data_IF_308293358837
#
_entry.id   IF_308293358837
#
_cell.length_a   1.000
_cell.length_b   1.000
_cell.length_c   1.000
_cell.angle_alpha   90.00
_cell.angle_beta   90.00
_cell.angle_gamma   90.00
#
_symmetry.space_group_name_H-M   'P 1'
#
loop_
_entity.id
_entity.type
_entity.pdbx_description
1 polymer ?
#
# COMPACT_ATOMS: atom_id res chain seq x y z
N UNK A 1 21.64 -0.67 -17.38
CA UNK A 1 20.61 0.29 -17.80
C UNK A 1 21.16 1.37 -18.33
N UNK A 2 20.78 1.70 -19.15
CA UNK A 2 22.02 2.84 -20.19
C UNK A 2 21.43 4.56 -20.74
N UNK A 3 21.48 5.17 -20.95
CA UNK A 3 20.40 6.50 -21.02
C UNK A 3 19.65 6.34 -22.24
N UNK A 4 19.51 5.28 -23.05
CA UNK A 4 18.05 4.71 -23.12
C UNK A 4 17.09 4.29 -22.92
N UNK A 5 17.85 3.21 -22.22
CA UNK A 5 16.94 2.79 -20.87
C UNK A 5 16.33 4.21 -20.17
N UNK A 6 17.11 4.96 -19.35
CA UNK A 6 16.63 5.81 -18.55
C UNK A 6 15.60 7.04 -19.16
N UNK A 7 15.74 7.22 -20.79
CA UNK A 7 15.07 8.13 -21.69
C UNK A 7 13.64 7.35 -22.02
N UNK A 8 13.76 6.18 -22.47
CA UNK A 8 12.16 5.21 -22.11
C UNK A 8 11.54 4.92 -21.16
N UNK A 9 12.29 5.16 -19.67
CA UNK A 9 11.08 4.69 -18.29
C UNK A 9 10.91 6.70 -17.94
N UNK A 10 11.84 7.61 -18.30
CA UNK A 10 10.93 8.95 -18.24
C UNK A 10 10.15 9.65 -19.11
N UNK A 11 10.21 8.50 -20.04
CA UNK A 11 8.60 9.12 -20.87
C UNK A 11 7.75 8.24 -20.43
N UNK A 12 7.62 6.78 -19.62
CA UNK A 12 6.60 6.28 -19.19
C UNK A 12 6.27 6.91 -17.80
N UNK A 13 7.32 7.80 -16.91
CA UNK A 13 6.95 8.54 -15.90
C UNK A 13 5.94 9.52 -16.05
N UNK A 14 6.50 10.50 -17.65
CA UNK A 14 5.53 11.43 -17.62
C UNK A 14 4.33 11.21 -18.02
N UNK A 15 3.81 9.63 -18.81
CA UNK A 15 2.96 9.39 -19.46
C UNK A 15 2.63 7.81 -19.20
N UNK A 16 2.03 7.15 -18.69
CA UNK A 16 2.41 5.48 -18.38
C UNK A 16 1.93 5.20 -20.02
N UNK A 17 0.79 5.67 -20.43
CA UNK A 17 -0.12 5.43 -21.39
C UNK A 17 0.39 6.14 -23.19
N UNK A 18 1.95 6.62 -22.94
CA UNK A 18 2.37 6.72 -24.26
C UNK A 18 2.90 5.43 -24.63
N UNK A 19 2.37 5.47 -26.54
CA UNK A 19 2.76 4.49 -27.17
C UNK A 19 4.26 3.74 -27.02
N UNK A 20 4.91 2.48 -26.95
CA UNK A 20 6.00 2.00 -27.44
C UNK A 20 6.60 2.63 -29.08
N UNK A 21 5.38 2.70 -30.28
CA UNK A 21 5.70 3.58 -31.10
C UNK A 21 6.44 4.59 -31.33
N UNK A 22 5.67 5.42 -30.51
CA UNK A 22 5.80 6.99 -30.31
C UNK A 22 7.02 7.06 -29.22
N UNK A 23 7.32 6.85 -28.65
CA UNK A 23 9.04 6.59 -27.95
C UNK A 23 10.14 6.23 -28.72
N UNK A 24 9.29 5.10 -29.76
CA UNK A 24 10.59 4.53 -30.72
C UNK A 24 10.79 5.90 -31.48
N UNK A 25 10.21 6.19 -31.71
CA UNK A 25 9.86 7.77 -32.79
C UNK A 25 10.77 8.62 -32.11
N UNK A 26 10.73 9.10 -31.06
CA UNK A 26 11.28 10.34 -30.52
C UNK A 26 12.80 9.82 -29.68
N UNK A 27 13.01 8.24 -29.69
CA UNK A 27 14.57 7.97 -29.56
C UNK A 27 14.65 7.10 -30.95
N UNK A 28 14.62 7.52 -31.77
CA UNK A 28 15.30 6.90 -33.15
C UNK A 28 15.25 5.00 -32.82
N UNK A 29 13.94 4.40 -32.69
CA UNK A 29 14.39 3.53 -33.02
C UNK A 29 12.84 2.49 -33.15
N UNK A 30 12.65 1.71 -33.53
CA UNK A 30 11.68 0.47 -33.93
C UNK A 30 10.82 0.37 -32.21
N UNK A 31 9.36 0.39 -32.73
CA UNK A 31 8.98 -0.47 -31.72
C UNK A 31 8.92 -1.79 -31.10
N UNK A 32 9.73 -2.44 -32.15
CA UNK A 32 10.44 -4.21 -31.27
C UNK A 32 11.43 -3.52 -30.52
N UNK A 33 12.37 -2.67 -31.05
CA UNK A 33 13.69 -2.46 -30.18
C UNK A 33 13.00 -1.76 -28.61
N UNK A 34 12.64 -1.28 -28.48
CA UNK A 34 11.50 -0.43 -27.46
C UNK A 34 11.05 -1.55 -26.53
N UNK A 35 10.19 -2.21 -27.01
CA UNK A 35 9.57 -3.25 -26.53
C UNK A 35 10.51 -4.33 -25.28
N UNK A 36 11.34 -4.93 -26.52
CA UNK A 36 12.60 -5.80 -26.13
C UNK A 36 13.24 -5.26 -24.46
N UNK A 37 13.71 -3.75 -24.64
CA UNK A 37 13.94 -2.81 -23.86
C UNK A 37 13.45 -3.00 -22.53
N UNK A 38 12.19 -2.43 -22.48
CA UNK A 38 11.32 -2.41 -21.56
C UNK A 38 10.73 -4.22 -20.81
N UNK A 39 10.78 -4.79 -21.59
CA UNK A 39 10.78 -6.19 -21.19
C UNK A 39 11.40 -7.19 -20.37
N UNK A 40 13.17 -6.30 -20.86
CA UNK A 40 14.09 -6.65 -20.10
C UNK A 40 14.38 -6.09 -18.51
N UNK A 41 14.19 -4.64 -18.84
CA UNK A 41 14.20 -3.75 -17.42
C UNK A 41 12.69 -3.99 -16.06
N UNK A 42 11.54 -4.68 -16.95
CA UNK A 42 10.93 -4.97 -16.08
C UNK A 42 11.31 -6.71 -15.47
N UNK A 43 11.57 -7.36 -16.62
CA UNK A 43 12.15 -8.96 -15.86
C UNK A 43 13.14 -9.11 -15.36
N UNK A 44 13.76 -7.72 -15.43
CA UNK A 44 15.24 -7.94 -14.13
C UNK A 44 14.78 -6.72 -12.96
N UNK A 45 13.58 -6.81 -12.78
CA UNK A 45 13.03 -5.85 -11.57
C UNK A 45 13.21 -4.61 -11.51
N UNK A 46 13.85 -3.75 -12.47
CA UNK A 46 14.42 -2.50 -12.28
C UNK A 46 13.23 -1.83 -12.95
N UNK A 47 12.09 -1.56 -13.04
CA UNK A 47 11.10 -1.04 -13.22
C UNK A 47 9.52 -2.04 -13.20
N UNK A 48 8.64 -1.33 -12.76
CA UNK A 48 7.26 -1.62 -13.03
C UNK A 48 6.47 -0.50 -13.21
N UNK A 49 6.09 -1.13 -14.23
CA UNK A 49 4.73 0.04 -14.98
C UNK A 49 3.04 0.00 -13.73
N UNK A 50 3.42 0.73 -13.12
CA UNK A 50 1.42 0.48 -12.47
C UNK A 50 1.06 1.83 -12.54
N UNK A 51 -0.42 2.20 -12.02
CA UNK A 51 -1.43 3.08 -11.81
C UNK A 51 -1.10 3.57 -10.31
N UNK A 52 -0.86 4.82 -10.21
CA UNK A 52 -0.68 5.44 -8.90
C UNK A 52 -2.33 6.07 -8.91
N UNK A 53 -2.72 6.08 -7.50
CA UNK A 53 -4.25 6.66 -7.02
C UNK A 53 -4.07 7.89 -6.60
N UNK A 54 -4.65 8.98 -6.66
CA UNK A 54 -4.35 10.24 -6.14
C UNK A 54 -4.95 10.24 -4.52
N UNK A 55 -4.44 10.31 -3.52
CA UNK A 55 -4.92 9.82 -2.37
C UNK A 55 -5.93 11.46 -1.80
N UNK A 56 -5.12 12.54 -2.67
CA UNK A 56 -5.72 13.90 -1.79
C UNK A 56 -7.36 13.46 -1.89
N UNK A 57 -7.84 13.05 -4.07
CA UNK A 57 -9.01 12.79 -4.56
C UNK A 57 -9.93 12.02 -3.79
N UNK A 58 -9.63 11.10 -2.78
CA UNK A 58 -9.88 9.79 -2.27
C UNK A 58 -9.80 9.96 -0.99
N UNK A 59 -9.54 11.33 -0.49
CA UNK A 59 -9.64 11.69 0.68
C UNK A 59 -9.21 10.56 1.87
N UNK A 60 -7.80 10.12 1.32
CA UNK A 60 -7.10 9.07 2.20
C UNK A 60 -6.49 10.28 4.01
N UNK A 61 -6.39 8.99 4.42
CA UNK A 61 -5.57 9.65 6.01
C UNK A 61 -4.82 9.11 5.89
N UNK A 62 -3.34 9.14 6.08
CA UNK A 62 -2.30 8.77 6.30
C UNK A 62 -1.49 8.55 7.72
N UNK A 63 -0.82 7.38 7.74
CA UNK A 63 -0.67 7.09 9.14
C UNK A 63 0.98 6.18 8.79
N UNK A 64 1.68 7.56 10.05
CA UNK A 64 3.40 7.28 9.95
C UNK A 64 3.82 6.64 10.66
N UNK A 65 4.95 5.80 10.37
CA UNK A 65 4.97 4.51 11.70
C UNK A 65 6.27 5.01 11.88
N UNK A 66 7.19 5.31 13.08
CA UNK A 66 8.40 4.87 13.28
C UNK A 66 8.37 3.57 14.31
N UNK A 67 9.58 2.79 14.08
CA UNK A 67 9.34 1.40 14.69
C UNK A 67 11.18 1.16 15.46
N UNK A 68 11.25 1.26 16.71
CA UNK A 68 12.75 0.56 16.94
C UNK A 68 12.49 -0.94 17.33
N UNK A 69 13.45 -1.26 16.43
CA UNK A 69 13.41 -2.92 16.80
C UNK A 69 14.54 -3.67 17.33
N UNK A 70 14.53 -4.78 18.01
CA UNK A 70 15.69 -5.42 18.96
C UNK A 70 16.60 -5.02 17.96
N UNK A 71 16.41 -5.98 16.61
CA UNK A 71 17.61 -6.43 15.68
C UNK A 71 16.65 -6.45 14.60
N UNK A 72 17.60 -6.75 13.06
CA UNK A 72 16.68 -6.86 11.74
C UNK A 72 16.43 -8.28 11.85
N UNK A 73 16.00 -9.26 12.33
CA UNK A 73 15.81 -10.56 12.59
C UNK A 73 14.18 -10.35 12.52
N UNK A 74 13.60 -9.21 13.35
CA UNK A 74 12.39 -8.57 13.99
C UNK A 74 11.72 -7.95 13.04
N UNK A 75 12.43 -7.02 12.30
CA UNK A 75 12.24 -6.49 10.80
C UNK A 75 11.46 -7.57 9.64
N UNK A 76 12.85 -8.03 9.63
CA UNK A 76 12.11 -8.92 8.59
C UNK A 76 11.04 -9.79 8.66
N UNK A 77 10.54 -10.21 10.01
CA UNK A 77 9.47 -10.95 10.41
C UNK A 77 8.43 -10.17 10.29
N UNK A 78 8.69 -8.94 10.47
CA UNK A 78 7.46 -7.92 10.45
C UNK A 78 7.21 -7.83 9.29
N UNK A 79 8.54 -7.61 7.97
CA UNK A 79 8.08 -7.10 6.43
C UNK A 79 7.34 -8.83 5.95
N UNK A 80 7.72 -9.88 6.59
CA UNK A 80 7.02 -11.06 5.86
C UNK A 80 5.38 -11.23 6.52
N UNK A 81 5.44 -11.11 7.78
CA UNK A 81 3.71 -10.55 7.97
C UNK A 81 3.04 -9.67 7.17
N UNK A 82 3.48 -8.17 6.89
CA UNK A 82 2.83 -7.59 6.32
C UNK A 82 2.60 -7.54 5.26
N UNK A 83 3.63 -7.91 4.30
CA UNK A 83 4.23 -7.62 2.80
C UNK A 83 3.06 -7.36 1.81
N UNK A 84 1.82 -8.53 2.37
CA UNK A 84 0.56 -8.38 1.38
C UNK A 84 -0.65 -7.41 1.90
N UNK A 85 -0.24 -6.51 2.99
CA UNK A 85 -0.75 -5.79 4.05
C UNK A 85 -1.66 -4.55 3.12
N UNK A 86 -2.55 -4.38 2.29
CA UNK A 86 -3.10 -3.32 1.15
C UNK A 86 -2.82 -1.70 1.79
N UNK A 87 -2.89 -1.88 3.18
CA UNK A 87 -2.96 -0.45 3.55
C UNK A 87 -1.65 0.18 3.96
N UNK A 88 -0.43 -0.97 3.81
CA UNK A 88 1.12 -0.86 3.65
C UNK A 88 1.42 -0.67 2.58
N UNK A 89 1.61 1.00 2.23
CA UNK A 89 2.36 1.71 1.34
C UNK A 89 3.88 1.76 1.27
N UNK A 90 4.52 2.09 2.14
CA UNK A 90 5.56 2.19 2.41
C UNK A 90 6.63 1.39 4.03
N UNK A 91 7.41 0.07 3.68
CA UNK A 91 8.46 -0.12 4.85
C UNK A 91 9.45 0.17 4.62
N UNK A 92 10.06 0.47 5.49
CA UNK A 92 11.86 0.67 5.02
C UNK A 92 12.74 0.63 6.32
N UNK A 93 13.76 0.50 5.96
CA UNK A 93 14.46 0.78 7.21
C UNK A 93 15.03 2.05 7.32
N UNK A 94 15.61 2.62 8.19
CA UNK A 94 16.07 3.92 8.27
C UNK A 94 17.53 3.77 9.56
N UNK A 95 17.99 4.82 9.26
CA UNK A 95 18.95 5.19 10.39
C UNK A 95 18.60 6.61 10.90
N UNK A 96 18.61 6.44 12.94
CA UNK A 96 18.24 7.46 13.58
C UNK A 96 17.48 6.77 15.17
N UNK A 97 16.78 7.22 15.46
CA UNK A 97 16.27 6.89 16.87
C UNK A 97 15.33 5.52 16.62
N UNK A 98 14.76 5.66 15.28
CA UNK A 98 14.08 4.56 15.07
C UNK A 98 14.76 4.07 14.14
N UNK A 99 14.68 2.66 14.02
CA UNK A 99 15.46 1.33 12.30
C UNK A 99 14.00 1.12 11.77
N UNK A 100 13.08 1.51 11.51
CA UNK A 100 11.92 1.00 10.98
C UNK A 100 10.94 2.27 10.72
N UNK A 101 10.66 2.47 9.04
CA UNK A 101 9.73 3.46 8.94
C UNK A 101 8.93 3.11 8.39
N UNK A 102 7.23 3.03 8.43
CA UNK A 102 5.85 2.80 7.83
C UNK A 102 5.07 4.13 6.71
N UNK A 103 4.47 3.40 6.30
CA UNK A 103 3.93 4.23 5.59
C UNK A 103 2.39 3.92 5.29
N UNK A 104 1.31 3.84 6.08
CA UNK A 104 -0.18 3.33 6.11
C UNK A 104 -1.56 4.37 5.47
N UNK A 105 -2.26 3.63 4.94
CA UNK A 105 -3.25 4.03 4.73
C UNK A 105 -4.34 3.62 5.28
N UNK A 106 -5.51 4.89 5.29
CA UNK A 106 -6.99 4.25 6.13
C UNK A 106 -8.10 5.63 5.28
N UNK A 107 -9.42 4.60 5.34
CA UNK A 107 -10.22 5.61 4.71
C UNK A 107 -10.86 6.56 5.80
N UNK A 108 -10.40 6.81 6.88
CA UNK A 108 -10.93 7.55 7.93
C UNK A 108 -10.31 7.50 9.19
N UNK A 109 -10.37 8.69 10.02
CA UNK A 109 -9.04 8.23 11.65
C UNK A 109 -9.56 7.40 12.41
N UNK A 110 -10.56 6.92 12.40
CA UNK A 110 -11.50 5.32 12.87
C UNK A 110 -10.88 4.10 13.07
N UNK A 111 -10.61 4.52 11.32
CA UNK A 111 -9.87 3.12 10.64
C UNK A 111 -8.25 3.20 10.92
N UNK A 112 -7.64 4.22 10.84
CA UNK A 112 -6.26 4.59 11.48
C UNK A 112 -6.12 4.47 12.90
N UNK A 113 -7.17 4.56 13.91
CA UNK A 113 -6.75 4.35 15.40
C UNK A 113 -6.74 2.39 15.48
N UNK A 114 -7.43 2.13 14.87
CA UNK A 114 -8.18 0.93 15.02
C UNK A 114 -6.28 0.21 14.12
N UNK A 115 -6.23 0.24 13.31
CA UNK A 115 -4.86 -0.02 13.06
C UNK A 115 -3.96 -0.20 13.78
N UNK A 116 -3.59 1.14 14.26
CA UNK A 116 -3.25 1.31 15.55
C UNK A 116 -2.85 0.31 16.66
N UNK A 117 -4.38 0.32 17.30
CA UNK A 117 -4.73 -0.68 18.26
C UNK A 117 -4.92 -1.42 18.30
N UNK A 118 -4.68 -2.81 16.94
CA UNK A 118 -5.76 -4.05 16.69
C UNK A 118 -4.75 -4.73 15.71
N UNK A 119 -4.21 -4.11 14.69
CA UNK A 119 -3.26 -4.64 13.76
C UNK A 119 -1.95 -4.25 13.64
N UNK A 120 -1.88 -3.94 14.68
CA UNK A 120 -0.46 -2.79 14.66
C UNK A 120 0.62 -3.83 14.75
N UNK A 121 1.24 -3.31 13.73
CA UNK A 121 3.07 -3.42 13.80
C UNK A 121 3.53 -3.22 15.13
N UNK A 122 2.98 -2.24 15.60
CA UNK A 122 3.92 -1.59 16.93
C UNK A 122 3.45 -2.62 18.04
N UNK A 123 3.13 -3.57 18.15
CA UNK A 123 2.58 -4.35 19.03
C UNK A 123 3.55 -6.16 18.61
N UNK A 124 3.93 -5.81 18.01
CA UNK A 124 4.90 -7.24 17.43
C UNK A 124 6.01 -7.45 18.12
N UNK A 125 6.14 -8.86 18.90
CA UNK A 125 7.36 -9.00 19.71
C UNK A 125 8.86 -8.61 19.32
N UNK A 126 9.64 -8.02 20.17
CA UNK A 126 10.56 -7.14 19.83
C UNK A 126 10.56 -5.96 19.18
N UNK A 127 9.60 -5.09 19.13
CA UNK A 127 9.21 -3.67 19.26
C UNK A 127 9.53 -3.34 20.84
N UNK A 128 10.83 -2.30 20.77
CA UNK A 128 11.27 -1.53 22.11
C UNK A 128 10.21 -0.57 22.17
N UNK A 129 10.36 0.30 20.86
CA UNK A 129 9.71 2.01 20.95
C UNK A 129 8.88 2.36 19.82
N UNK A 130 7.60 2.56 19.70
CA UNK A 130 7.07 3.27 18.33
C UNK A 130 6.38 4.36 18.79
N UNK A 131 6.28 5.41 17.25
CA UNK A 131 5.81 6.85 17.52
C UNK A 131 5.35 6.39 16.15
N UNK A 132 4.09 7.51 16.15
CA UNK A 132 3.29 7.77 15.33
C UNK A 132 2.63 9.10 14.93
N UNK A 133 2.77 8.99 13.89
CA UNK A 133 2.26 10.49 12.85
C UNK A 133 1.00 10.12 12.35
N UNK A 134 -0.30 11.33 12.40
CA UNK A 134 -1.44 10.84 11.38
C UNK A 134 -1.18 11.92 10.77
N UNK A 135 -1.96 12.07 9.63
CA UNK A 135 -1.51 13.19 8.21
C UNK A 135 -2.50 12.63 7.79
N UNK A 136 -2.93 14.03 6.44
CA UNK A 136 -3.72 13.95 5.30
C UNK A 136 -2.93 13.22 4.18
N UNK A 137 -3.18 13.30 2.92
CA UNK A 137 -2.35 12.86 2.04
C UNK A 137 -0.98 13.44 1.70
N UNK A 138 0.12 12.64 1.45
CA UNK A 138 0.79 13.52 1.28
C UNK A 138 1.40 14.65 0.08
N UNK A 139 1.98 15.65 0.01
CA UNK A 139 1.93 16.50 -0.87
C UNK A 139 2.52 16.17 -1.88
N UNK A 140 3.48 15.27 -1.76
CA UNK A 140 4.69 14.73 -2.38
C UNK A 140 4.92 13.20 -2.11
N UNK A 141 4.95 12.30 -2.86
CA UNK A 141 4.17 12.02 -4.64
C UNK A 141 2.49 12.10 -3.87
N UNK A 142 1.40 12.87 -5.39
CA UNK A 142 0.29 13.32 -5.01
C UNK A 142 -0.33 11.43 -5.57
N UNK A 143 0.42 10.78 -6.17
CA UNK A 143 -0.22 9.56 -6.68
C UNK A 143 0.32 8.69 -6.27
N UNK A 144 0.14 7.48 -4.66
CA UNK A 144 0.26 6.61 -4.17
C UNK A 144 0.28 5.07 -5.18
N UNK A 145 0.81 4.29 -5.02
CA UNK A 145 1.03 3.16 -5.50
C UNK A 145 -0.37 2.20 -4.87
N UNK A 146 -0.84 2.42 -4.53
CA UNK A 146 -2.26 1.31 -3.89
C UNK A 146 -2.96 0.32 -4.59
N UNK A 147 -3.03 -0.66 -4.10
CA UNK A 147 -3.81 -1.44 -4.34
C UNK A 147 -5.18 -1.76 -4.38
N UNK A 148 -6.13 -1.51 -4.56
CA UNK A 148 -7.58 -1.01 -4.77
C UNK A 148 -8.52 -2.52 -4.41
N UNK A 149 -7.60 -3.58 -5.07
CA UNK A 149 -8.22 -5.29 -5.39
C UNK A 149 -7.21 -5.67 -5.17
N UNK A 150 -6.87 -6.01 -3.36
CA UNK A 150 -6.22 -7.14 -3.13
C UNK A 150 -6.89 -8.42 -2.87
N UNK A 151 -5.93 -8.93 -3.18
CA UNK A 151 -6.39 -10.71 -3.25
C UNK A 151 -7.03 -11.12 -1.60
N UNK A 152 -8.47 -11.64 -1.91
CA UNK A 152 -9.08 -11.53 -0.54
C UNK A 152 -8.46 -12.97 0.38
N UNK A 153 -8.63 -12.49 1.24
CA UNK A 153 -8.54 -14.35 2.53
C UNK A 153 -9.63 -15.35 2.39
N UNK A 154 -10.38 -14.86 1.68
CA UNK A 154 -11.31 -15.63 1.96
C UNK A 154 -12.49 -16.13 3.29
N UNK A 155 -12.17 -14.99 4.23
CA UNK A 155 -12.49 -15.48 5.92
C UNK A 155 -12.40 -13.85 6.54
N UNK A 156 -13.22 -13.70 7.38
CA UNK A 156 -13.28 -12.15 8.28
C UNK A 156 -11.63 -12.14 8.71
N UNK A 157 -10.82 -12.99 8.94
CA UNK A 157 -9.53 -12.95 9.31
C UNK A 157 -7.96 -12.60 8.30
N UNK A 158 -7.78 -11.32 9.13
CA UNK A 158 -7.01 -11.01 7.99
C UNK A 158 -5.29 -11.59 7.32
N UNK A 159 -4.20 -11.26 6.47
CA UNK A 159 -3.49 -12.15 6.42
C UNK A 159 -2.15 -11.86 7.56
N UNK A 160 -2.33 -10.57 8.44
CA UNK A 160 -1.81 -10.48 9.91
C UNK A 160 -2.39 -10.96 10.94
N UNK A 161 -3.38 -11.95 10.55
CA UNK A 161 -4.17 -12.47 11.55
C UNK A 161 -5.14 -11.96 12.65
N UNK A 162 -5.61 -10.81 12.48
CA UNK A 162 -6.52 -9.72 13.01
C UNK A 162 -7.49 -10.07 12.64
N UNK A 163 -8.66 -10.92 13.20
CA UNK A 163 -10.01 -11.15 13.33
C UNK A 163 -11.01 -10.33 13.53
N UNK A 164 -11.83 -9.60 12.32
CA UNK A 164 -12.28 -8.46 11.89
C UNK A 164 -14.07 -8.49 12.76
N UNK A 165 -14.14 -9.99 12.51
CA UNK A 165 -15.32 -10.25 13.10
C UNK A 165 -15.48 -10.23 14.54
N UNK A 166 -14.55 -10.47 15.48
CA UNK A 166 -14.28 -10.45 16.87
C UNK A 166 -14.24 -9.08 17.34
N UNK A 167 -13.32 -8.34 16.49
CA UNK A 167 -12.90 -7.35 16.87
C UNK A 167 -13.98 -6.05 17.45
N UNK A 168 -13.55 -5.70 18.56
CA UNK A 168 -14.75 -4.79 19.05
C UNK A 168 -14.68 -2.95 18.84
N UNK A 169 -13.52 -2.75 17.89
CA UNK A 169 -13.63 -1.52 17.06
C UNK A 169 -14.28 -1.94 15.92
N UNK A 170 -14.51 -3.21 15.09
CA UNK A 170 -15.36 -3.18 13.94
C UNK A 170 -17.11 -3.31 14.51
N UNK A 171 -16.82 -4.19 15.75
CA UNK A 171 -18.32 -4.17 16.16
C UNK A 171 -19.18 -2.71 16.24
N UNK A 172 -18.18 -1.96 17.44
CA UNK A 172 -18.84 -0.72 17.53
C UNK A 172 -18.82 0.48 15.98
N UNK A 173 -18.73 -0.27 14.97
CA UNK A 173 -18.93 0.63 13.73
C UNK A 173 -16.96 1.99 13.95
N UNK A 174 -16.15 1.68 14.69
CA UNK A 174 -14.88 2.68 14.48
C UNK A 174 -14.24 1.79 13.68
N UNK A 175 -14.50 0.57 12.96
CA UNK A 175 -13.29 0.37 11.60
C UNK A 175 -14.33 -0.23 10.62
N UNK A 176 -14.03 -0.01 9.61
CA UNK A 176 -14.59 -0.75 8.27
C UNK A 176 -14.01 -2.35 8.10
N UNK A 177 -13.03 -2.53 8.69
CA UNK A 177 -12.68 -3.68 8.56
C UNK A 177 -10.96 -4.06 7.46
N UNK A 178 -10.90 -4.94 7.21
CA UNK A 178 -9.59 -5.22 6.84
C UNK A 178 -9.96 -5.39 4.87
N UNK A 179 -9.61 -4.62 4.00
CA UNK A 179 -10.08 -4.97 2.39
C UNK A 179 -9.71 -5.90 2.43
N UNK A 180 -8.67 -7.23 2.57
CA UNK A 180 -8.57 -8.50 1.94
C UNK A 180 -9.84 -9.45 3.02
N UNK A 181 -10.73 -9.06 3.19
CA UNK A 181 -11.46 -10.30 4.42
C UNK A 181 -13.01 -9.73 3.87
N UNK A 182 -13.75 -10.47 4.45
CA UNK A 182 -15.03 -10.81 3.89
C UNK A 182 -16.03 -9.74 5.09
N UNK A 183 -14.75 -9.37 5.69
CA UNK A 183 -15.75 -8.48 6.94
C UNK A 183 -15.59 -7.01 6.63
N UNK A 184 -14.98 -6.75 5.65
CA UNK A 184 -14.59 -5.59 4.74
C UNK A 184 -16.17 -4.53 4.22
N UNK A 185 -16.09 -3.54 4.36
CA UNK A 185 -17.26 -2.67 4.76
C UNK A 185 -17.03 -1.51 4.10
N UNK A 186 -15.72 -0.99 3.57
CA UNK A 186 -15.13 0.25 3.34
C UNK A 186 -15.70 0.76 2.01
N UNK A 187 -15.48 1.96 1.20
CA UNK A 187 -15.97 2.18 -0.12
C UNK A 187 -14.64 2.67 -0.59
N UNK A 188 -13.60 2.07 0.13
CA UNK A 188 -12.28 2.78 -1.11
C UNK A 188 -11.69 1.65 -2.14
N UNK A 189 -11.43 0.25 -1.01
CA UNK A 189 -11.42 -0.98 -1.69
C UNK A 189 -12.17 -1.64 -2.45
N UNK A 190 -11.84 -2.24 -3.35
CA UNK A 190 -12.84 -3.32 -3.70
C UNK A 190 -13.26 -4.48 -3.22
N UNK A 191 -14.57 -4.69 -2.86
CA UNK A 191 -15.02 -5.78 -2.28
C UNK A 191 -14.41 -7.03 -2.59
N UNK A 192 -13.81 -8.14 -1.44
CA UNK A 192 -14.36 -8.82 -2.06
C UNK A 192 -15.67 -9.97 -3.22
N UNK A 193 -15.00 -11.11 -3.98
CA UNK A 193 -16.17 -11.65 -4.81
C UNK A 193 -17.24 -12.26 -3.91
N UNK A 194 -18.36 -11.85 -3.91
CA UNK A 194 -19.32 -12.83 -3.59
C UNK A 194 -20.36 -12.45 -2.16
N UNK A 195 -19.33 -11.21 -1.51
CA UNK A 195 -19.47 -10.23 -0.21
C UNK A 195 -20.43 -9.44 -1.07
N UNK A 196 -21.81 -9.77 -0.18
CA UNK A 196 -23.26 -8.42 -0.30
C UNK A 196 -22.50 -6.97 0.43
N UNK A 197 -22.45 -5.50 0.04
CA UNK A 197 -22.26 -4.57 0.80
C UNK A 197 -23.46 -4.26 2.01
N UNK A 198 -22.43 -4.33 2.91
CA UNK A 198 -23.41 -4.99 4.03
C UNK A 198 -23.61 -2.86 4.38
N UNK A 199 -24.92 -2.46 4.18
CA UNK A 199 -25.04 -0.97 4.99
C UNK A 199 -24.30 -0.44 5.60
N UNK A 200 -23.59 0.42 5.61
CA UNK A 200 -23.29 1.33 6.69
C UNK A 200 -24.62 1.58 7.73
N UNK A 201 -24.57 1.39 8.90
CA UNK A 201 -25.75 1.49 9.66
C UNK A 201 -25.60 3.37 9.48
N UNK A 202 -26.33 3.99 9.68
CA UNK A 202 -26.56 5.48 9.61
C UNK A 202 -26.31 5.96 11.22
N UNK A 203 -25.72 6.54 11.57
CA UNK A 203 -25.53 7.14 12.83
C UNK A 203 -26.75 7.94 12.91
N UNK A 204 -27.65 7.60 13.85
CA UNK A 204 -29.03 8.40 15.00
C UNK A 204 -27.93 9.28 16.25
#
# INVERSE_FOLDING_TARGET
MDDTDKKLISKLQENGRTSLSEIGQELGMSHVAVSKRLDKLVKSDLVKISAGVNSESMDMKVLFLGLETENMDIAEKIKKKYANCPRLLMFAPVTGTYNLFAMMVAEDTWSLESILGTCSMRAEPGIRKSETWFGNAPLIPKFLPINLAPEPTGTGKSQCKADCEKCNRYIINKCVGCPQTTAYRGALWAHPEGVEKKPKKSKS
#
